data_IF_837037721203
#
_entry.id   IF_837037721203
#
_cell.length_a   1.000
_cell.length_b   1.000
_cell.length_c   1.000
_cell.angle_alpha   90.00
_cell.angle_beta   90.00
_cell.angle_gamma   90.00
#
_symmetry.space_group_name_H-M   'P 1'
#
loop_
_entity.id
_entity.type
_entity.pdbx_description
1 polymer ?
#
# COMPACT_ATOMS: atom_id res chain seq x y z
N UNK A 1 4.33 44.58 -14.37
CA UNK A 1 5.09 44.47 -12.98
C UNK A 1 4.24 43.48 -11.87
N UNK A 2 4.32 41.94 -12.63
CA UNK A 2 3.90 41.19 -11.40
C UNK A 2 4.29 39.34 -11.23
N UNK A 3 5.77 39.87 -12.06
CA UNK A 3 6.36 38.29 -12.19
C UNK A 3 7.97 38.14 -11.41
N UNK A 4 7.94 39.15 -10.60
CA UNK A 4 9.42 39.41 -10.12
C UNK A 4 9.77 38.20 -8.52
N UNK A 5 7.93 38.64 -7.87
CA UNK A 5 8.26 38.21 -6.58
C UNK A 5 7.71 36.31 -6.78
N UNK A 6 7.58 35.98 -7.35
CA UNK A 6 7.38 34.40 -7.58
C UNK A 6 9.11 33.77 -7.56
N UNK A 7 10.51 34.50 -7.59
CA UNK A 7 11.40 34.02 -7.51
C UNK A 7 12.12 34.76 -6.43
N UNK A 8 11.33 35.34 -5.29
CA UNK A 8 12.34 35.46 -4.23
C UNK A 8 12.41 34.86 -2.85
N UNK A 9 11.28 33.84 -3.28
CA UNK A 9 10.63 32.28 -1.97
C UNK A 9 11.16 31.34 -2.42
N UNK A 10 12.72 31.61 -1.55
CA UNK A 10 13.20 29.50 -1.46
C UNK A 10 12.20 28.43 -1.62
N UNK A 11 13.33 27.76 -1.97
CA UNK A 11 12.06 25.96 -2.69
C UNK A 11 11.51 25.87 -1.15
N UNK A 12 12.06 26.01 0.09
CA UNK A 12 11.78 25.74 1.06
C UNK A 12 10.26 26.50 1.33
N UNK A 13 10.08 27.89 1.26
CA UNK A 13 8.64 28.21 1.79
C UNK A 13 7.85 28.06 0.88
N UNK A 14 7.98 28.11 -0.43
CA UNK A 14 6.89 27.64 -1.06
C UNK A 14 6.46 25.95 -1.28
N UNK A 15 6.79 24.95 -0.44
CA UNK A 15 7.00 23.95 -0.22
C UNK A 15 5.92 23.51 0.96
N UNK A 16 6.45 24.54 2.15
CA UNK A 16 5.25 24.82 3.67
C UNK A 16 3.73 25.01 3.33
N UNK A 17 3.26 25.55 1.88
CA UNK A 17 1.78 26.46 1.95
C UNK A 17 1.40 25.31 1.02
N UNK A 18 1.98 23.91 0.85
CA UNK A 18 0.98 22.81 0.21
C UNK A 18 1.50 21.89 0.94
N UNK A 19 2.14 21.81 2.05
CA UNK A 19 2.15 20.41 2.90
C UNK A 19 0.49 20.29 3.33
N UNK A 20 0.25 19.08 4.04
CA UNK A 20 -0.93 18.57 4.33
C UNK A 20 0.14 17.75 5.62
N UNK A 21 -0.31 18.45 6.62
CA UNK A 21 -0.27 18.03 7.89
C UNK A 21 -1.42 17.38 8.31
N UNK A 22 -1.10 15.73 8.31
CA UNK A 22 -1.89 15.06 8.83
C UNK A 22 -2.12 15.02 10.63
N UNK A 23 -3.56 15.33 10.93
CA UNK A 23 -3.82 14.95 12.10
C UNK A 23 -4.32 13.63 12.68
N UNK A 24 -4.64 13.22 14.11
CA UNK A 24 -5.28 11.84 13.85
C UNK A 24 -6.20 11.80 13.58
N UNK A 25 -7.11 12.76 13.05
CA UNK A 25 -8.43 12.50 12.81
C UNK A 25 -8.15 11.84 10.91
N UNK A 26 -7.64 12.76 10.20
CA UNK A 26 -6.72 12.42 8.91
C UNK A 26 -5.96 10.64 8.82
N UNK A 27 -5.34 10.52 9.73
CA UNK A 27 -5.26 9.12 9.75
C UNK A 27 -5.75 8.36 9.69
N UNK A 28 -6.99 8.28 11.12
CA UNK A 28 -8.24 7.34 11.07
C UNK A 28 -8.90 7.53 10.14
N UNK A 29 -9.16 8.30 9.07
CA UNK A 29 -10.03 8.09 8.12
C UNK A 29 -8.93 7.07 6.83
N UNK A 30 -7.88 7.46 6.53
CA UNK A 30 -7.30 7.06 5.83
C UNK A 30 -7.20 5.03 5.90
N UNK A 31 -7.08 4.72 7.65
CA UNK A 31 -7.05 3.57 7.67
C UNK A 31 -8.24 2.81 7.41
N UNK A 32 -9.40 3.43 7.65
CA UNK A 32 -10.80 2.94 7.33
C UNK A 32 -10.66 2.51 5.57
N UNK A 33 -10.11 3.37 4.74
CA UNK A 33 -10.12 3.41 3.52
C UNK A 33 -9.19 2.20 3.24
N UNK A 34 -8.25 1.88 3.83
CA UNK A 34 -6.87 1.33 3.42
C UNK A 34 -5.85 1.71 3.34
N UNK A 35 -4.58 1.58 4.00
CA UNK A 35 -3.16 2.14 3.98
C UNK A 35 -2.21 1.62 2.98
N UNK A 36 -0.87 2.14 2.78
CA UNK A 36 0.11 1.15 2.37
C UNK A 36 0.22 -0.28 2.30
N UNK A 37 -0.20 -0.14 3.44
CA UNK A 37 0.20 -1.43 4.11
C UNK A 37 -0.87 -2.89 4.77
N UNK A 38 -1.98 -2.47 4.25
CA UNK A 38 -2.82 -3.04 4.93
C UNK A 38 -3.92 -3.37 3.95
N UNK A 39 -4.71 -4.91 3.60
CA UNK A 39 -6.05 -4.40 2.70
C UNK A 39 -7.14 -3.99 3.30
N UNK A 40 -7.76 -3.18 2.38
CA UNK A 40 -9.20 -2.70 3.03
C UNK A 40 -10.00 -3.51 2.06
N UNK A 41 -10.60 -4.28 1.87
CA UNK A 41 -11.66 -5.21 1.23
C UNK A 41 -12.68 -4.83 0.87
N UNK A 42 -13.38 -4.20 1.41
CA UNK A 42 -14.41 -2.99 0.74
C UNK A 42 -14.27 -1.85 0.37
N UNK A 43 -14.29 -2.35 -1.21
CA UNK A 43 -13.47 -1.40 -2.20
C UNK A 43 -14.58 -0.13 -2.82
N UNK A 44 -15.67 -0.07 -2.05
CA UNK A 44 -16.76 0.75 -1.77
C UNK A 44 -17.39 0.77 -0.39
N UNK A 45 -16.35 1.33 0.67
CA UNK A 45 -16.92 1.79 1.51
C UNK A 45 -17.43 3.23 1.59
N UNK A 46 -18.47 3.07 1.95
CA UNK A 46 -18.82 4.80 1.97
C UNK A 46 -18.44 5.61 3.09
N UNK A 47 -18.57 7.14 2.74
CA UNK A 47 -18.23 7.96 3.45
C UNK A 47 -18.76 7.60 5.10
N UNK A 48 -19.97 7.44 5.19
CA UNK A 48 -20.70 7.55 6.08
C UNK A 48 -20.85 6.30 7.04
N UNK A 49 -20.49 5.30 6.64
CA UNK A 49 -19.83 4.35 7.02
C UNK A 49 -18.87 4.07 7.92
N UNK A 50 -17.51 4.70 7.67
CA UNK A 50 -16.49 5.66 8.06
C UNK A 50 -16.71 6.55 9.04
N UNK A 51 -17.74 7.20 8.73
CA UNK A 51 -18.15 8.27 9.50
C UNK A 51 -18.57 8.08 11.13
N UNK A 52 -19.35 7.02 10.88
CA UNK A 52 -19.98 6.19 12.18
C UNK A 52 -18.86 5.41 12.73
N UNK A 53 -17.89 4.62 12.14
CA UNK A 53 -16.93 3.71 12.97
C UNK A 53 -15.78 5.12 13.74
N UNK A 54 -15.61 5.81 13.06
CA UNK A 54 -14.69 6.69 13.96
C UNK A 54 -15.36 7.37 14.93
N UNK A 55 -16.91 7.86 14.46
CA UNK A 55 -17.92 8.77 15.64
C UNK A 55 -17.52 10.05 15.23
N UNK A 56 -17.56 10.80 14.07
CA UNK A 56 -17.64 11.81 12.96
C UNK A 56 -18.86 12.08 12.54
N UNK A 57 -19.05 13.40 11.60
CA UNK A 57 -19.97 13.30 10.81
C UNK A 57 -19.23 12.45 8.96
N UNK A 58 -20.58 12.73 7.81
CA UNK A 58 -20.04 11.80 6.88
C UNK A 58 -19.21 13.20 6.38
N UNK A 59 -19.69 14.46 6.34
CA UNK A 59 -19.25 15.73 5.92
C UNK A 59 -18.04 15.63 6.57
N UNK A 60 -17.62 15.60 7.22
CA UNK A 60 -16.17 15.92 7.59
C UNK A 60 -15.21 15.36 7.29
N UNK A 61 -15.93 13.95 6.94
CA UNK A 61 -14.96 12.77 6.00
C UNK A 61 -14.92 13.20 4.34
N UNK A 62 -15.46 13.40 3.73
CA UNK A 62 -15.83 13.68 2.58
C UNK A 62 -14.99 14.95 2.09
N UNK A 63 -14.95 16.34 3.56
CA UNK A 63 -13.84 17.32 3.45
C UNK A 63 -12.50 17.19 3.71
N UNK A 64 -12.44 15.91 4.80
CA UNK A 64 -10.48 15.73 4.70
C UNK A 64 -10.62 15.42 3.73
N UNK A 65 -10.73 13.91 2.99
CA UNK A 65 -10.30 13.55 2.10
C UNK A 65 -10.48 14.10 0.35
N UNK A 66 -11.28 15.26 0.64
CA UNK A 66 -11.29 15.57 -0.78
C UNK A 66 -10.41 17.22 -0.87
N UNK A 67 -9.98 17.82 0.64
CA UNK A 67 -8.67 18.37 0.90
C UNK A 67 -7.33 17.43 0.68
N UNK A 68 -7.20 16.32 1.00
CA UNK A 68 -5.84 15.17 0.77
C UNK A 68 -5.66 15.23 -0.89
N UNK A 69 -7.08 15.28 -1.67
CA UNK A 69 -6.22 14.79 -3.17
C UNK A 69 -6.46 16.45 -3.62
N UNK A 70 -6.77 17.49 -3.21
CA UNK A 70 -6.56 18.31 -3.89
C UNK A 70 -4.83 19.02 -3.44
N UNK A 71 -4.68 18.61 -2.47
CA UNK A 71 -3.53 18.97 -2.02
C UNK A 71 -2.39 17.85 -2.70
N UNK A 72 -3.11 16.84 -3.62
CA UNK A 72 -2.06 15.85 -4.14
C UNK A 72 -1.41 14.93 -2.81
N UNK A 73 -1.46 15.05 -1.50
CA UNK A 73 -1.23 14.28 -0.61
C UNK A 73 -1.33 12.76 -0.51
N UNK A 74 -2.64 12.77 -0.95
CA UNK A 74 -3.25 10.99 -1.09
C UNK A 74 -4.17 11.41 -2.51
N UNK A 75 -3.19 11.70 -4.00
CA UNK A 75 -3.93 11.74 -5.48
C UNK A 75 -4.55 10.08 -5.57
N UNK A 76 -4.85 8.86 -4.57
CA UNK A 76 -5.83 8.33 -5.23
C UNK A 76 -5.69 6.83 -4.62
N UNK A 77 -6.03 5.91 -5.08
CA UNK A 77 -6.85 4.45 -4.85
C UNK A 77 -6.36 3.50 -5.91
N UNK A 78 -5.76 2.80 -5.62
CA UNK A 78 -5.82 1.25 -6.99
C UNK A 78 -6.37 0.02 -6.27
N UNK A 79 -7.21 -0.10 -7.01
CA UNK A 79 -7.98 -1.69 -6.82
C UNK A 79 -6.89 -2.83 -7.47
N UNK A 80 -6.35 -3.84 -6.43
CA UNK A 80 -5.87 -4.51 -5.90
C UNK A 80 -6.05 -6.58 -5.86
N UNK A 81 -6.08 -7.26 -6.63
CA UNK A 81 -6.35 -8.63 -6.53
C UNK A 81 -5.41 -9.42 -5.45
N UNK A 82 -6.52 -10.04 -4.63
CA UNK A 82 -6.05 -11.27 -3.86
C UNK A 82 -4.98 -12.08 -4.73
N UNK A 83 -3.85 -12.23 -4.32
CA UNK A 83 -3.09 -12.89 -5.03
C UNK A 83 -2.86 -14.44 -5.28
N UNK A 84 -3.97 -15.17 -4.18
CA UNK A 84 -4.31 -16.52 -4.18
C UNK A 84 -5.43 -17.00 -5.56
N UNK A 85 -6.20 -15.82 -5.55
CA UNK A 85 -7.29 -15.95 -7.05
C UNK A 85 -6.43 -16.05 -8.19
N UNK A 86 -5.32 -15.40 -8.46
CA UNK A 86 -4.45 -15.80 -9.72
C UNK A 86 -3.32 -17.08 -9.96
N UNK A 87 -3.58 -17.67 -8.55
CA UNK A 87 -2.56 -18.59 -7.97
C UNK A 87 -1.15 -18.42 -7.90
N UNK A 88 -0.98 -17.38 -7.40
CA UNK A 88 0.32 -16.29 -6.55
C UNK A 88 -0.16 -16.69 -4.80
N UNK A 89 1.17 -16.49 -4.56
CA UNK A 89 1.87 -16.08 -3.02
C UNK A 89 1.93 -14.83 -3.46
N UNK A 90 2.07 -13.69 -1.91
CA UNK A 90 3.02 -12.48 -2.17
C UNK A 90 4.16 -12.42 -1.21
N UNK A 91 5.12 -11.86 -1.66
CA UNK A 91 6.27 -12.12 -0.48
C UNK A 91 6.93 -10.38 -0.80
N UNK A 92 7.29 -9.87 0.20
CA UNK A 92 8.32 -8.54 0.57
C UNK A 92 9.11 -8.83 0.42
N UNK A 93 10.40 -8.10 -0.06
CA UNK A 93 11.99 -7.80 -0.55
C UNK A 93 12.24 -6.45 0.70
N UNK A 94 12.67 -6.50 1.17
CA UNK A 94 13.97 -5.16 1.99
C UNK A 94 15.52 -5.11 1.72
N UNK A 95 16.03 -4.27 0.84
CA UNK A 95 17.27 -4.00 0.35
C UNK A 95 17.59 -2.74 -0.02
N UNK A 96 18.45 -2.34 -0.19
CA UNK A 96 19.51 -1.44 0.04
C UNK A 96 19.77 -0.58 -1.70
N UNK A 97 20.13 -0.18 -2.82
CA UNK A 97 20.47 -0.03 -3.64
C UNK A 97 21.92 0.06 -3.21
N UNK A 98 23.07 -0.29 -4.40
CA UNK A 98 24.60 0.11 -3.68
C UNK A 98 24.84 1.50 -4.43
N UNK A 99 24.26 2.38 -5.01
CA UNK A 99 24.49 3.33 -5.52
C UNK A 99 23.27 4.04 -5.56
N UNK A 100 22.88 5.65 -4.37
CA UNK A 100 21.89 6.13 -4.31
C UNK A 100 21.50 7.40 -5.58
N UNK A 101 22.99 7.75 -6.40
CA UNK A 101 22.88 8.40 -7.53
C UNK A 101 21.87 7.33 -8.79
N UNK A 102 21.94 6.26 -8.24
CA UNK A 102 21.00 4.97 -9.86
C UNK A 102 20.28 4.82 -9.23
N UNK A 103 19.64 4.88 -8.12
CA UNK A 103 18.37 4.53 -7.10
C UNK A 103 16.89 4.60 -8.07
N UNK A 104 16.95 6.06 -8.92
CA UNK A 104 15.63 6.62 -9.60
C UNK A 104 15.68 5.22 -10.62
N UNK A 105 16.36 5.15 -11.52
CA UNK A 105 16.92 4.26 -12.26
C UNK A 105 16.45 2.40 -11.86
N UNK A 106 16.95 1.94 -10.84
CA UNK A 106 17.00 0.70 -10.30
C UNK A 106 15.33 0.97 -9.85
N UNK A 107 14.82 1.83 -9.18
CA UNK A 107 12.92 1.55 -9.26
C UNK A 107 12.37 1.42 -10.32
N UNK A 108 12.64 2.35 -11.59
CA UNK A 108 12.42 2.13 -12.82
C UNK A 108 12.63 0.63 -13.37
N UNK A 109 13.31 0.28 -13.69
CA UNK A 109 13.69 -1.14 -13.82
C UNK A 109 13.24 -2.13 -12.90
N UNK A 110 12.91 -2.33 -12.08
CA UNK A 110 12.59 -2.91 -10.83
C UNK A 110 10.99 -3.31 -10.73
N UNK A 111 10.32 -2.11 -11.57
CA UNK A 111 8.92 -1.70 -11.77
C UNK A 111 8.07 -2.56 -12.58
N UNK A 112 9.43 -2.94 -13.73
CA UNK A 112 9.16 -3.29 -14.81
C UNK A 112 9.31 -5.00 -14.71
N UNK A 113 9.65 -5.39 -13.38
CA UNK A 113 9.92 -7.20 -13.17
C UNK A 113 8.43 -7.65 -13.10
N UNK A 114 7.84 -8.48 -13.75
CA UNK A 114 6.60 -9.36 -13.13
C UNK A 114 6.43 -9.74 -12.11
N UNK A 115 5.45 -9.42 -12.16
CA UNK A 115 4.37 -10.09 -10.50
C UNK A 115 4.84 -8.88 -9.75
N UNK A 116 6.05 -7.65 -9.38
CA UNK A 116 6.10 -6.88 -8.66
C UNK A 116 5.02 -5.92 -8.79
N UNK A 117 4.16 -5.76 -7.14
CA UNK A 117 2.58 -4.63 -7.22
C UNK A 117 3.46 -3.46 -6.74
N UNK A 118 4.45 -3.43 -5.76
CA UNK A 118 4.59 -2.04 -5.13
C UNK A 118 5.99 -1.79 -4.48
N UNK A 119 6.80 -1.24 -4.63
CA UNK A 119 7.97 -0.16 -4.06
C UNK A 119 7.52 0.60 -3.49
N UNK A 120 7.90 0.94 -1.76
CA UNK A 120 8.27 1.59 -0.93
C UNK A 120 9.78 2.28 -0.91
N UNK A 121 10.53 3.52 -1.58
CA UNK A 121 11.12 4.35 -1.54
C UNK A 121 11.43 5.13 -0.49
N UNK A 122 12.24 4.49 0.42
CA UNK A 122 12.85 5.28 1.49
C UNK A 122 13.68 6.64 1.19
N UNK A 123 14.16 7.42 2.38
CA UNK A 123 15.07 8.39 2.46
C UNK A 123 16.49 7.34 1.93
N UNK A 124 17.63 7.90 1.70
CA UNK A 124 18.99 6.86 1.15
C UNK A 124 18.57 5.98 0.17
N UNK A 125 19.55 5.02 0.84
CA UNK A 125 19.57 3.64 -0.31
C UNK A 125 18.49 2.84 0.07
N UNK A 126 17.67 2.57 1.08
CA UNK A 126 16.36 1.56 1.01
C UNK A 126 15.39 1.43 0.26
N UNK A 127 14.99 0.19 -0.07
CA UNK A 127 13.29 0.28 -1.36
C UNK A 127 13.18 -1.11 -0.06
N UNK A 128 11.61 -1.17 -0.50
CA UNK A 128 11.03 -1.92 -0.06
C UNK A 128 10.12 -2.84 -1.59
N UNK A 129 10.52 -3.69 -1.80
CA UNK A 129 9.54 -4.25 -2.85
C UNK A 129 8.71 -5.37 -2.77
N UNK A 130 7.42 -5.10 -2.86
CA UNK A 130 6.36 -6.27 -2.84
C UNK A 130 5.67 -6.92 -4.17
N UNK A 131 6.14 -8.13 -4.48
CA UNK A 131 5.59 -8.98 -5.69
C UNK A 131 4.93 -10.01 -5.27
N UNK A 132 4.13 -10.49 -6.29
CA UNK A 132 3.42 -11.75 -6.65
C UNK A 132 4.05 -12.82 -6.91
N UNK A 133 3.82 -14.02 -6.98
CA UNK A 133 4.96 -15.52 -7.35
C UNK A 133 4.43 -16.56 -7.56
N UNK A 134 4.47 -17.46 -8.28
CA UNK A 134 3.51 -19.08 -8.39
C UNK A 134 4.48 -19.86 -7.81
N UNK A 135 5.59 -19.50 -7.15
CA UNK A 135 6.42 -20.93 -6.56
C UNK A 135 7.44 -20.45 -5.95
N UNK A 136 8.12 -21.00 -5.10
CA UNK A 136 9.70 -20.04 -4.54
C UNK A 136 10.76 -19.83 -5.27
N UNK A 137 11.12 -20.93 -6.29
CA UNK A 137 12.11 -20.88 -7.67
C UNK A 137 11.49 -19.54 -8.25
N UNK A 138 10.25 -18.97 -8.26
CA UNK A 138 9.91 -17.90 -9.34
C UNK A 138 10.33 -16.51 -8.16
N UNK A 139 10.17 -17.11 -6.48
CA UNK A 139 10.71 -15.79 -5.96
C UNK A 139 11.80 -15.84 -5.76
N UNK A 140 13.05 -16.67 -5.93
CA UNK A 140 14.25 -17.22 -6.12
C UNK A 140 14.68 -15.70 -6.50
N UNK A 141 14.25 -16.36 -8.08
CA UNK A 141 14.66 -16.13 -9.27
C UNK A 141 14.05 -14.43 -9.53
N UNK A 142 13.32 -13.82 -9.28
CA UNK A 142 12.58 -12.38 -8.80
C UNK A 142 13.17 -11.73 -7.92
N UNK A 143 13.66 -12.50 -6.93
CA UNK A 143 14.77 -11.82 -5.62
C UNK A 143 16.30 -11.43 -6.23
N UNK A 144 16.87 -12.36 -6.83
CA UNK A 144 18.13 -12.60 -7.35
C UNK A 144 17.65 -11.71 -8.48
N UNK A 145 17.07 -11.52 -9.78
CA UNK A 145 17.22 -10.15 -10.60
C UNK A 145 16.88 -8.82 -10.07
N UNK A 146 15.87 -8.91 -9.20
CA UNK A 146 15.88 -7.55 -8.26
C UNK A 146 17.01 -7.19 -7.67
N UNK A 147 18.15 -8.19 -7.16
CA UNK A 147 19.22 -7.95 -6.24
C UNK A 147 20.25 -7.30 -7.45
N UNK A 148 20.04 -7.42 -8.45
CA UNK A 148 21.19 -7.85 -9.18
C UNK A 148 20.83 -5.97 -10.37
N UNK A 149 19.58 -5.52 -9.98
CA UNK A 149 19.07 -4.51 -10.55
C UNK A 149 19.62 -3.41 -10.06
N UNK A 150 19.25 -3.54 -8.12
CA UNK A 150 19.94 -2.50 -7.00
C UNK A 150 21.15 -2.89 -6.59
N UNK A 151 22.12 -3.41 -7.39
CA UNK A 151 23.57 -4.05 -7.81
C UNK A 151 23.96 -4.61 -5.73
N UNK A 152 23.11 -5.28 -5.22
CA UNK A 152 23.32 -5.72 -3.90
C UNK A 152 22.61 -7.37 -3.78
N UNK A 153 23.75 -7.94 -3.09
CA UNK A 153 23.23 -9.62 -2.33
C UNK A 153 22.69 -9.61 -0.92
N UNK A 154 22.76 -8.30 -0.32
CA UNK A 154 21.92 -8.39 0.63
C UNK A 154 20.87 -7.73 0.73
N UNK A 155 19.77 -8.79 1.37
CA UNK A 155 18.23 -8.35 1.38
C UNK A 155 17.79 -9.48 2.01
N UNK A 156 16.61 -8.73 2.94
CA UNK A 156 15.87 -9.37 3.70
C UNK A 156 13.98 -9.85 2.74
N UNK A 157 13.75 -10.91 2.93
CA UNK A 157 12.91 -11.27 2.14
C UNK A 157 11.72 -12.22 2.96
N UNK A 158 10.06 -12.26 3.36
CA UNK A 158 9.32 -12.53 3.80
C UNK A 158 8.20 -12.79 2.83
N UNK A 159 7.23 -13.41 3.44
CA UNK A 159 6.10 -14.01 2.56
C UNK A 159 5.01 -12.97 3.53
N UNK A 160 4.19 -12.65 2.79
CA UNK A 160 3.02 -11.99 2.79
C UNK A 160 1.36 -12.89 3.33
N UNK A 161 0.74 -13.03 4.38
CA UNK A 161 0.17 -14.04 4.18
C UNK A 161 -1.53 -13.45 3.69
N UNK A 162 -1.83 -13.53 3.11
CA UNK A 162 -2.96 -13.46 2.16
C UNK A 162 -4.30 -14.29 2.85
N UNK A 163 -5.60 -14.15 3.24
CA UNK A 163 -6.63 -14.83 3.36
C UNK A 163 -6.84 -15.81 2.14
N UNK A 164 -7.22 -16.69 1.91
CA UNK A 164 -7.77 -17.47 1.08
C UNK A 164 -9.09 -16.84 0.81
N UNK A 165 -9.12 -16.58 -0.69
CA UNK A 165 -10.60 -15.73 -1.09
C UNK A 165 -12.08 -17.01 -1.24
N UNK A 166 -13.02 -16.68 -0.50
CA UNK A 166 -13.98 -17.46 -0.57
C UNK A 166 -14.98 -16.66 -1.64
N UNK A 167 -14.59 -16.84 -2.55
CA UNK A 167 -15.34 -16.70 -4.02
C UNK A 167 -14.92 -16.70 -4.70
N UNK A 168 -15.79 -17.60 -6.01
CA UNK A 168 -15.23 -18.01 -7.44
C UNK A 168 -15.51 -16.85 -8.46
N UNK A 169 -14.41 -16.16 -8.81
CA UNK A 169 -14.24 -14.85 -10.16
C UNK A 169 -14.98 -16.05 -11.19
N UNK A 170 -15.96 -15.10 -11.69
CA UNK A 170 -16.23 -15.17 -13.15
C UNK A 170 -15.67 -14.48 -14.31
N UNK A 171 -16.22 -14.40 -15.32
CA UNK A 171 -15.44 -13.75 -16.30
C UNK A 171 -15.70 -12.31 -15.95
N UNK A 172 -17.18 -12.42 -15.96
CA UNK A 172 -17.87 -10.48 -15.52
C UNK A 172 -17.25 -10.08 -14.63
N UNK A 173 -17.13 -10.84 -13.55
CA UNK A 173 -16.09 -10.41 -12.41
C UNK A 173 -14.77 -9.66 -12.40
N UNK A 174 -13.93 -10.76 -13.47
CA UNK A 174 -12.61 -10.25 -14.28
C UNK A 174 -12.83 -8.99 -14.67
N UNK A 175 -13.93 -8.98 -15.40
CA UNK A 175 -14.27 -7.60 -16.51
C UNK A 175 -14.46 -6.37 -15.75
N UNK A 176 -15.58 -6.17 -14.29
CA UNK A 176 -15.68 -5.67 -13.37
C UNK A 176 -14.35 -5.11 -12.86
N UNK A 177 -13.73 -5.68 -12.34
CA UNK A 177 -11.97 -5.34 -11.63
C UNK A 177 -11.31 -4.55 -12.59
N UNK A 178 -11.43 -4.76 -13.57
CA UNK A 178 -10.83 -4.53 -14.99
C UNK A 178 -10.88 -3.25 -15.39
N UNK A 179 -12.44 -2.59 -15.66
CA UNK A 179 -13.19 -1.45 -15.77
C UNK A 179 -12.46 -0.72 -14.46
N UNK A 180 -12.43 -1.51 -13.16
CA UNK A 180 -12.21 -0.34 -11.98
C UNK A 180 -10.46 -0.41 -11.58
N UNK A 181 -9.77 -0.67 -12.62
CA UNK A 181 -8.34 -0.82 -12.18
C UNK A 181 -7.36 0.20 -11.98
N UNK A 182 -7.68 1.06 -13.14
CA UNK A 182 -7.24 2.48 -12.93
C UNK A 182 -7.81 3.31 -12.25
N UNK A 183 -9.37 3.42 -11.92
CA UNK A 183 -10.06 4.52 -11.35
C UNK A 183 -11.19 3.39 -10.35
N UNK A 184 -10.68 3.52 -9.30
CA UNK A 184 -11.79 2.32 -8.16
C UNK A 184 -12.83 3.14 -7.99
N UNK A 185 -13.07 4.26 -8.33
CA UNK A 185 -13.94 5.29 -7.55
C UNK A 185 -15.01 5.62 -9.10
N UNK A 186 -14.53 5.37 -10.24
CA UNK A 186 -15.48 5.10 -10.84
C UNK A 186 -17.15 4.83 -11.48
N UNK A 187 -18.13 5.28 -11.72
CA UNK A 187 -19.41 5.42 -11.61
C UNK A 187 -19.54 3.87 -11.60
N UNK A 188 -21.00 3.46 -10.69
CA UNK A 188 -21.29 2.00 -11.47
C UNK A 188 -22.27 1.83 -12.59
N UNK A 189 -23.04 3.16 -12.99
CA UNK A 189 -23.20 3.26 -14.09
C UNK A 189 -21.97 3.33 -15.67
N UNK A 190 -20.95 4.07 -14.90
CA UNK A 190 -19.68 3.60 -15.92
C UNK A 190 -19.29 2.33 -16.19
N UNK A 191 -18.93 1.64 -15.08
CA UNK A 191 -18.73 0.14 -15.07
C UNK A 191 -19.68 -0.68 -15.94
N UNK A 192 -21.09 0.09 -15.39
CA UNK A 192 -22.20 -1.23 -16.09
C UNK A 192 -22.13 -1.34 -17.57
N UNK A 193 -22.16 0.50 -18.45
CA UNK A 193 -22.09 0.19 -19.42
C UNK A 193 -20.56 -0.38 -20.13
N UNK A 194 -19.32 -0.22 -19.37
CA UNK A 194 -18.43 -0.76 -20.66
C UNK A 194 -18.33 -2.52 -20.17
N UNK A 195 -19.26 -3.09 -18.66
CA UNK A 195 -18.97 -4.52 -19.29
C UNK A 195 -20.02 -5.44 -19.93
N UNK A 196 -21.52 -4.15 -20.20
CA UNK A 196 -22.27 -5.07 -20.72
C UNK A 196 -23.24 -6.01 -19.68
N UNK A 197 -23.49 -5.19 -18.18
CA UNK A 197 -24.02 -5.83 -17.48
C UNK A 197 -25.33 -4.71 -16.31
N UNK A 198 -26.53 -4.97 -16.05
CA UNK A 198 -26.84 -3.76 -15.24
C UNK A 198 -25.57 -3.21 -14.29
N UNK A 199 -26.24 -2.16 -13.75
CA UNK A 199 -25.90 -1.23 -12.69
C UNK A 199 -25.62 -2.26 -10.80
N UNK A 200 -26.98 -3.06 -10.69
CA UNK A 200 -27.04 -3.38 -10.37
C UNK A 200 -26.37 -4.94 -9.85
N UNK A 201 -26.15 -5.63 -11.11
CA UNK A 201 -25.55 -6.80 -11.19
C UNK A 201 -23.79 -6.73 -11.03
N UNK A 202 -23.53 -5.11 -11.72
CA UNK A 202 -22.15 -4.66 -11.07
C UNK A 202 -21.82 -4.39 -9.05
N UNK A 203 -22.64 -4.09 -8.34
CA UNK A 203 -22.78 -3.77 -7.06
C UNK A 203 -22.98 -5.21 -6.78
N UNK A 204 -24.02 -5.76 -6.72
CA UNK A 204 -24.28 -7.33 -6.28
C UNK A 204 -22.83 -7.91 -6.40
N UNK A 205 -21.86 -7.66 -7.57
CA UNK A 205 -20.52 -8.65 -7.50
C UNK A 205 -19.65 -7.89 -6.66
N UNK A 206 -19.41 -6.71 -6.66
CA UNK A 206 -18.63 -5.86 -6.30
C UNK A 206 -18.74 -6.31 -4.30
N UNK A 207 -19.81 -6.15 -3.60
CA UNK A 207 -20.21 -7.32 -2.43
C UNK A 207 -19.56 -8.45 -2.12
N UNK A 208 -20.25 -9.24 -3.15
CA UNK A 208 -19.21 -10.24 -3.50
C UNK A 208 -18.08 -10.87 -3.26
N UNK A 209 -17.42 -10.46 -3.88
CA UNK A 209 -15.57 -10.04 -3.91
C UNK A 209 -15.52 -9.17 -2.65
N UNK A 210 -16.47 -8.32 -2.07
CA UNK A 210 -15.30 -7.73 -1.13
C UNK A 210 -15.33 -9.08 0.32
N UNK A 211 -16.76 -9.51 0.47
CA UNK A 211 -17.44 -10.30 1.39
C UNK A 211 -16.43 -11.56 1.22
N UNK A 212 -16.05 -11.97 -0.04
CA UNK A 212 -14.99 -13.21 -0.71
C UNK A 212 -13.30 -12.89 -0.36
N UNK A 213 -13.00 -11.66 0.23
CA UNK A 213 -11.62 -11.26 0.05
C UNK A 213 -10.97 -11.39 -1.01
N UNK A 214 -11.93 -10.95 -2.37
CA UNK A 214 -11.07 -11.30 -3.69
C UNK A 214 -10.49 -9.78 -4.16
N UNK A 215 -10.88 -8.45 -4.05
CA UNK A 215 -10.22 -7.23 -4.15
C UNK A 215 -10.12 -6.66 -2.81
N UNK A 216 -8.98 -5.46 -2.68
CA UNK A 216 -9.16 -4.76 -1.74
C UNK A 216 -8.24 -3.41 -2.45
N UNK A 217 -8.25 -2.10 -1.57
CA UNK A 217 -8.14 -1.20 -1.81
C UNK A 217 -6.44 -0.98 -1.22
N UNK A 218 -6.07 -0.41 -2.56
CA UNK A 218 -4.30 0.21 -1.65
C UNK A 218 -4.47 1.54 -2.06
N UNK A 219 -4.35 2.56 -1.07
CA UNK A 219 -4.20 3.88 -1.32
C UNK A 219 -2.75 4.10 -1.69
N UNK A 220 -2.30 5.50 -2.20
CA UNK A 220 -0.98 6.05 -2.60
C UNK A 220 -1.05 7.65 -2.64
N UNK A 221 -0.51 7.17 -0.86
CA UNK A 221 -0.02 8.42 -0.27
C UNK A 221 1.02 9.00 -1.07
N UNK A 222 1.47 10.53 -1.03
CA UNK A 222 2.36 10.90 -1.55
C UNK A 222 2.79 11.56 -0.34
N UNK A 223 3.94 11.02 0.06
CA UNK A 223 4.99 11.37 1.68
C UNK A 223 5.76 12.27 1.51
N UNK A 224 5.98 12.91 0.63
CA UNK A 224 6.53 13.71 0.05
C UNK A 224 6.26 15.44 0.24
N UNK A 225 4.30 15.63 0.66
CA UNK A 225 3.73 17.11 1.05
C UNK A 225 3.20 16.37 2.43
N UNK A 226 3.41 15.65 2.62
CA UNK A 226 3.33 15.24 4.03
C UNK A 226 4.19 16.25 5.43
N UNK A 227 3.39 16.73 6.30
CA UNK A 227 4.25 17.37 7.04
C UNK A 227 4.37 16.30 8.38
N UNK A 228 5.48 16.62 8.69
CA UNK A 228 6.19 15.28 9.75
C UNK A 228 6.79 14.33 9.37
N UNK A 229 7.36 13.15 9.76
CA UNK A 229 8.17 12.36 9.18
C UNK A 229 7.28 10.82 9.20
N UNK A 230 6.91 10.03 8.01
CA UNK A 230 6.63 8.59 7.80
C UNK A 230 7.62 7.65 7.23
N UNK A 231 7.34 6.68 8.49
CA UNK A 231 8.56 5.61 8.80
C UNK A 231 7.85 4.66 8.64
N UNK A 232 8.52 3.22 7.93
CA UNK A 232 8.92 2.13 8.40
C UNK A 232 9.11 0.99 9.07
N UNK A 233 8.96 0.91 10.51
CA UNK A 233 9.45 -0.19 11.25
C UNK A 233 8.85 -1.83 10.58
N UNK A 234 10.32 -2.46 10.37
CA UNK A 234 10.26 -3.78 10.00
C UNK A 234 11.21 -4.06 11.44
N UNK A 235 10.33 -4.80 12.08
CA UNK A 235 10.30 -5.78 13.22
C UNK A 235 10.88 -6.59 13.11
N UNK A 236 12.11 -7.70 13.41
CA UNK A 236 11.87 -9.10 13.74
C UNK A 236 11.69 -9.69 15.03
N UNK A 237 11.29 -10.83 15.02
CA UNK A 237 10.66 -11.70 16.59
C UNK A 237 10.38 -12.60 16.22
N UNK A 238 11.57 -14.07 16.23
CA UNK A 238 11.70 -15.42 16.01
C UNK A 238 10.33 -15.70 17.05
N UNK A 239 9.98 -15.51 17.92
CA UNK A 239 9.31 -16.29 18.64
C UNK A 239 7.78 -15.73 18.74
N UNK A 240 6.61 -15.82 17.83
CA UNK A 240 5.35 -15.48 17.43
C UNK A 240 4.64 -15.90 18.74
N UNK A 241 5.15 -16.12 20.04
CA UNK A 241 4.04 -15.67 21.07
C UNK A 241 4.57 -14.23 21.40
N UNK A 242 5.70 -14.03 21.80
CA UNK A 242 6.67 -12.62 22.07
C UNK A 242 6.16 -11.70 20.68
N UNK A 243 6.07 -12.05 19.82
CA UNK A 243 6.00 -11.19 18.68
C UNK A 243 4.34 -10.31 18.86
N UNK A 244 3.43 -11.30 19.20
CA UNK A 244 1.89 -11.10 19.06
C UNK A 244 2.12 -10.12 19.86
N UNK A 245 2.88 -10.34 21.23
CA UNK A 245 2.69 -9.16 22.53
C UNK A 245 3.46 -7.98 22.47
N UNK A 246 4.55 -8.16 21.88
CA UNK A 246 5.10 -7.14 21.10
C UNK A 246 4.77 -5.56 20.15
N UNK A 247 3.80 -6.69 19.23
CA UNK A 247 2.56 -5.52 18.29
C UNK A 247 1.70 -5.46 19.13
N UNK A 248 1.07 -6.14 20.22
CA UNK A 248 0.23 -5.17 21.04
C UNK A 248 0.79 -3.93 21.74
N UNK A 249 1.71 -4.01 22.28
CA UNK A 249 2.68 -2.96 22.98
C UNK A 249 2.37 -1.70 22.06
N UNK A 250 3.40 -1.98 21.30
CA UNK A 250 3.80 -1.17 19.92
C UNK A 250 2.50 -0.28 19.56
N UNK A 251 1.46 -1.36 19.25
CA UNK A 251 -0.06 -0.38 19.20
C UNK A 251 -0.81 0.51 19.83
N UNK A 252 -0.85 0.09 21.01
CA UNK A 252 -1.14 0.90 22.79
C UNK A 252 -0.57 1.39 22.79
N UNK A 253 0.50 1.82 22.57
CA UNK A 253 1.55 2.56 23.06
C UNK A 253 2.27 4.44 21.86
N UNK A 254 2.04 3.42 21.03
CA UNK A 254 2.28 4.92 19.73
C UNK A 254 1.47 4.96 18.95
N UNK A 255 1.11 6.28 19.49
CA UNK A 255 0.29 7.42 18.40
C UNK A 255 0.36 7.28 17.39
N UNK A 256 -0.85 7.48 16.26
CA UNK A 256 -0.89 7.56 14.54
C UNK A 256 0.35 6.40 13.68
N UNK A 257 -0.06 5.37 14.94
CA UNK A 257 0.37 3.97 14.41
C UNK A 257 -0.32 2.62 13.90
N UNK A 258 0.25 2.00 12.73
CA UNK A 258 -0.71 0.83 12.27
C UNK A 258 0.30 -0.18 11.50
N UNK A 259 -0.25 -1.11 12.09
CA UNK A 259 0.36 -2.90 11.66
C UNK A 259 0.12 -3.08 10.79
N UNK A 260 1.11 -3.56 9.74
CA UNK A 260 0.60 -4.52 9.25
C UNK A 260 1.06 -5.46 8.88
N UNK A 261 -0.22 -6.62 9.42
CA UNK A 261 0.10 -7.63 10.15
C UNK A 261 -0.23 -8.43 8.42
N UNK A 262 0.99 -8.67 8.40
CA UNK A 262 1.17 -9.49 6.71
C UNK A 262 1.09 -10.89 7.15
N UNK A 263 0.41 -11.50 7.91
CA UNK A 263 0.44 -12.99 8.08
C UNK A 263 2.16 -13.66 8.21
N UNK A 264 2.69 -12.66 8.04
CA UNK A 264 4.75 -13.06 8.48
C UNK A 264 4.03 -13.54 10.37
N UNK A 265 5.28 -14.64 10.06
CA UNK A 265 5.16 -15.81 11.59
C UNK A 265 6.10 -14.68 12.42
N UNK A 266 7.13 -14.16 11.84
CA UNK A 266 8.35 -13.83 12.69
C UNK A 266 8.71 -12.26 12.27
N UNK A 267 7.67 -11.40 11.35
CA UNK A 267 8.03 -10.29 11.17
C UNK A 267 6.61 -9.08 11.19
N UNK A 268 6.79 -8.54 11.63
CA UNK A 268 5.66 -6.81 11.89
C UNK A 268 6.38 -5.71 11.17
N UNK A 269 5.51 -5.33 10.70
CA UNK A 269 5.71 -4.21 9.86
C UNK A 269 4.32 -2.67 10.24
N UNK A 270 5.19 -2.03 10.67
CA UNK A 270 4.83 -1.09 11.82
C UNK A 270 4.55 0.37 10.67
N UNK A 271 3.65 1.00 10.20
CA UNK A 271 3.99 2.42 9.79
C UNK A 271 3.46 3.40 10.75
N UNK A 272 4.51 4.55 11.05
CA UNK A 272 4.02 5.44 12.12
C UNK A 272 4.35 7.01 11.63
N UNK A 273 3.61 7.53 12.08
CA UNK A 273 4.08 9.09 11.42
C UNK A 273 4.94 10.17 12.74
N UNK A 274 5.78 10.80 12.60
CA UNK A 274 6.11 11.40 13.78
C UNK A 274 5.78 12.80 13.33
N UNK A 275 6.52 14.36 14.42
CA UNK A 275 6.41 15.39 14.26
C UNK A 275 7.70 15.75 13.91
N UNK A 276 9.06 14.80 14.25
CA UNK A 276 10.33 14.79 14.32
C UNK A 276 11.19 13.41 14.10
N UNK A 277 12.05 13.86 13.17
CA UNK A 277 13.22 12.80 13.65
C UNK A 277 13.60 11.83 14.86
N UNK A 278 14.10 12.95 16.36
CA UNK A 278 14.48 12.27 17.57
C UNK A 278 12.70 11.64 17.93
N UNK A 279 11.72 11.59 17.96
CA UNK A 279 10.12 11.04 18.59
C UNK A 279 10.36 9.76 17.62
N UNK A 280 10.69 9.60 16.41
CA UNK A 280 11.10 8.03 15.71
C UNK A 280 12.57 7.48 16.05
N UNK A 281 13.48 7.92 15.99
CA UNK A 281 14.46 7.55 16.76
C UNK A 281 13.99 7.16 17.94
N UNK A 282 13.83 8.03 19.27
CA UNK A 282 13.54 6.83 20.52
C UNK A 282 12.58 5.80 20.41
N UNK A 283 11.67 6.02 19.46
CA UNK A 283 10.70 4.76 19.41
C UNK A 283 11.63 3.91 19.13
N UNK A 284 12.57 3.86 17.67
CA UNK A 284 13.18 2.43 17.73
C UNK A 284 14.21 2.26 18.12
N UNK A 285 14.62 2.92 19.57
CA UNK A 285 15.22 2.53 20.29
C UNK A 285 14.47 1.97 21.26
N UNK A 286 13.44 2.36 21.64
CA UNK A 286 12.48 1.81 22.61
C UNK A 286 11.69 0.20 22.05
N UNK A 287 11.38 0.40 20.71
CA UNK A 287 11.23 -1.06 20.10
C UNK A 287 12.12 -2.36 20.20
N UNK A 288 13.15 -1.58 19.79
CA UNK A 288 14.40 -2.57 20.37
C UNK A 288 14.83 -3.40 21.38
N UNK A 289 13.98 -2.54 22.50
CA UNK A 289 14.44 -2.94 24.03
C UNK A 289 13.50 -3.91 24.25
N UNK A 290 11.94 -4.46 23.38
CA UNK A 290 11.19 -5.29 23.53
C UNK A 290 11.23 -6.12 23.75
N UNK A 291 10.59 -7.50 24.68
CA UNK A 291 11.41 -8.46 24.95
C UNK A 291 10.97 -9.19 23.54
N UNK A 292 11.55 -9.95 23.43
CA UNK A 292 11.31 -11.37 21.92
C UNK A 292 12.01 -10.29 20.86
N UNK A 293 11.90 -9.09 20.73
CA UNK A 293 12.27 -8.07 19.42
C UNK A 293 14.18 -8.81 19.24
N UNK A 294 14.48 -9.24 17.91
CA UNK A 294 15.88 -8.91 17.70
C UNK A 294 16.95 -8.41 17.03
N UNK A 295 16.04 -7.63 16.01
CA UNK A 295 15.96 -6.28 15.47
C UNK A 295 14.76 -5.68 14.71
N UNK A 296 15.66 -4.71 14.63
CA UNK A 296 15.00 -3.65 13.55
C UNK A 296 15.16 -2.55 12.99
N UNK A 297 14.44 -2.31 11.92
CA UNK A 297 15.03 -1.30 10.82
C UNK A 297 13.98 -0.10 10.92
N UNK A 298 14.04 0.68 10.67
CA UNK A 298 13.31 1.79 10.27
C UNK A 298 13.86 2.44 9.02
N UNK A 299 12.99 2.67 7.80
CA UNK A 299 12.68 3.49 6.70
C UNK A 299 11.92 4.83 6.49
N UNK A 300 12.52 5.66 6.69
CA UNK A 300 11.57 7.07 6.13
C UNK A 300 10.72 6.96 4.83
N UNK A 301 9.62 7.33 4.85
CA UNK A 301 9.30 7.28 3.63
C UNK A 301 9.37 8.05 2.46
N UNK A 302 9.80 8.06 1.18
CA UNK A 302 9.57 8.64 0.64
C UNK A 302 8.61 9.09 -0.61
N UNK A 303 8.62 8.26 -0.96
CA UNK A 303 7.70 7.68 -2.06
C UNK A 303 6.83 6.21 -2.59
N UNK A 304 5.51 6.35 -2.70
CA UNK A 304 5.09 4.93 -2.85
C UNK A 304 4.89 4.87 -4.30
N UNK A 305 5.15 3.92 -5.09
CA UNK A 305 5.09 3.25 -6.78
C UNK A 305 3.95 1.89 -6.58
N UNK A 306 2.82 2.22 -6.85
CA UNK A 306 1.94 0.87 -7.46
C UNK A 306 1.78 0.69 -8.76
N UNK A 307 2.30 -0.20 -9.11
CA UNK A 307 2.29 -0.73 -10.71
C UNK A 307 1.12 -1.57 -10.72
N UNK A 308 0.06 -1.56 -11.64
CA UNK A 308 -0.71 -1.95 -12.09
C UNK A 308 -0.83 -2.68 -13.60
N UNK A 309 0.17 -2.76 -14.20
CA UNK A 309 0.04 -2.76 -15.67
C UNK A 309 0.38 -4.46 -15.59
N UNK A 310 1.38 -5.40 -14.84
CA UNK A 310 1.43 -6.81 -14.42
C UNK A 310 -0.32 -7.58 -14.24
N UNK A 311 -0.35 -6.76 -13.69
CA UNK A 311 -1.67 -7.16 -12.86
C UNK A 311 -2.92 -7.38 -14.19
N UNK A 312 -2.78 -5.92 -14.70
CA UNK A 312 -3.74 -5.81 -15.69
C UNK A 312 -4.04 -6.82 -16.80
N UNK A 313 -2.45 -7.24 -17.04
CA UNK A 313 -2.54 -8.39 -18.26
C UNK A 313 -3.11 -9.53 -17.47
N UNK A 314 -3.00 -9.95 -16.17
CA UNK A 314 -3.17 -11.10 -15.55
C UNK A 314 -4.90 -10.96 -15.24
N UNK A 315 -5.39 -9.79 -15.77
CA UNK A 315 -6.93 -9.90 -15.48
C UNK A 315 -7.00 -9.97 -16.78
N UNK A 316 -6.52 -9.54 -17.74
CA UNK A 316 -7.08 -9.64 -19.28
C UNK A 316 -7.16 -10.89 -20.03
N UNK A 317 -6.00 -11.68 -19.21
CA UNK A 317 -5.78 -13.28 -20.11
C UNK A 317 -7.49 -13.84 -18.71
N UNK A 318 -8.33 -13.27 -17.92
CA UNK A 318 -9.23 -14.13 -17.33
C UNK A 318 -10.20 -13.86 -17.89
N UNK A 319 -10.27 -12.73 -18.82
CA UNK A 319 -11.52 -12.04 -19.17
C UNK A 319 -11.95 -12.39 -20.64
N UNK A 320 -10.56 -13.56 -21.34
CA UNK A 320 -10.78 -14.14 -22.62
C UNK A 320 -11.06 -15.60 -22.58
N UNK A 321 -10.53 -16.13 -21.64
CA UNK A 321 -10.25 -17.90 -21.20
C UNK A 321 -11.95 -18.65 -21.21
N UNK A 322 -12.66 -18.07 -21.19
CA UNK A 322 -14.26 -18.96 -21.18
C UNK A 322 -14.49 -19.27 -22.84
N UNK A 323 -13.87 -18.62 -23.43
CA UNK A 323 -14.66 -18.58 -25.00
C UNK A 323 -13.64 -20.21 -25.51
N UNK A 324 -13.26 -21.03 -24.67
CA UNK A 324 -12.86 -22.60 -25.15
C UNK A 324 -12.82 -23.46 -24.34
N UNK A 325 -14.29 -23.17 -23.42
CA UNK A 325 -15.05 -24.16 -22.39
C UNK A 325 -16.40 -24.42 -22.84
N UNK A 326 -16.92 -24.15 -23.75
CA UNK A 326 -18.30 -24.63 -24.66
C UNK A 326 -18.51 -25.88 -25.45
#
# INVERSE_FOLDING_TARGET
MRNSDKLKRGPVEFRRRFMHRLDDLDVRIIKELGNPTSPQWNVRETYSSIAKRIGVDEETVRRRLKRAEELGSLPGWRMMVNPRLIGCEAASIDLEVEDEGKKDKAIAETARVDGVIKILDFRGRGLQVTLYHQSEEALKRKTELIGSICGTSERTVWGLGFPRPDVRMTVTDWKIVGAMLGDVRRSLDGVSKSVGVSVRTVERRLTSMAEGRAVFLQGVPNFRLFVGISCVFLVFCPDGKKKSVADEIVLSKVRRTELSNTGSRQYSTFVMIFDNISEADDTLKWIRGLDGVESVKMGIMKELVVMQDWLGREIGRRTVNDSFHQ
#
